data_IF_548316575988
#
_entry.id   IF_548316575988
#
_cell.length_a   1.000
_cell.length_b   1.000
_cell.length_c   1.000
_cell.angle_alpha   90.00
_cell.angle_beta   90.00
_cell.angle_gamma   90.00
#
_symmetry.space_group_name_H-M   'P 1'
#
loop_
_entity.id
_entity.type
_entity.pdbx_description
1 polymer ?
#
# COMPACT_ATOMS: atom_id res chain seq x y z
N UNK A 1 44.77 10.47 -19.45
CA UNK A 1 46.42 10.95 -20.17
C UNK A 1 46.01 12.72 -20.73
N UNK A 2 45.92 13.89 -20.24
CA UNK A 2 45.55 15.14 -20.80
C UNK A 2 45.61 15.42 -21.74
N UNK A 3 44.93 16.04 -22.39
CA UNK A 3 46.36 17.95 -22.81
C UNK A 3 46.07 18.88 -21.66
N UNK A 4 46.63 19.54 -21.59
CA UNK A 4 46.83 20.78 -20.69
C UNK A 4 46.78 22.03 -22.00
N UNK A 5 46.07 23.28 -21.33
CA UNK A 5 46.62 24.39 -21.11
C UNK A 5 46.82 25.47 -22.53
N UNK A 6 46.06 26.57 -22.96
CA UNK A 6 46.25 27.90 -23.59
C UNK A 6 45.11 28.50 -23.57
N UNK A 7 44.54 29.44 -23.30
CA UNK A 7 45.20 30.30 -22.65
C UNK A 7 44.11 31.78 -22.60
N UNK A 8 44.06 31.97 -21.12
CA UNK A 8 43.96 33.50 -20.79
C UNK A 8 42.51 34.37 -21.16
N UNK A 9 41.79 35.16 -20.73
CA UNK A 9 41.85 35.82 -19.78
C UNK A 9 40.45 36.57 -19.29
N UNK A 10 39.73 35.94 -17.88
CA UNK A 10 39.68 37.50 -17.03
C UNK A 10 39.32 38.54 -17.42
N UNK A 11 37.86 38.76 -17.23
CA UNK A 11 37.64 40.04 -17.15
C UNK A 11 36.84 39.84 -15.61
N UNK A 12 37.65 39.61 -14.14
CA UNK A 12 37.43 40.01 -13.05
C UNK A 12 36.40 40.93 -12.83
N UNK A 13 35.43 41.21 -12.24
CA UNK A 13 34.75 42.17 -11.33
C UNK A 13 33.52 41.58 -11.31
N UNK A 14 33.50 40.77 -9.80
CA UNK A 14 33.66 41.19 -8.10
C UNK A 14 32.24 41.93 -8.24
N UNK A 15 31.27 41.05 -7.45
CA UNK A 15 31.09 41.47 -6.53
C UNK A 15 29.80 41.77 -5.67
N UNK A 16 28.78 41.82 -5.67
CA UNK A 16 27.88 42.36 -4.36
C UNK A 16 26.83 41.42 -4.17
N UNK A 17 26.76 40.46 -3.15
CA UNK A 17 25.81 40.53 -2.36
C UNK A 17 24.29 40.76 -2.61
N UNK A 18 23.31 39.84 -2.59
CA UNK A 18 22.32 40.08 -1.84
C UNK A 18 22.22 38.11 -1.22
N UNK A 19 22.16 37.61 -0.29
CA UNK A 19 21.80 37.08 0.51
C UNK A 19 19.89 36.98 0.23
N UNK A 20 19.85 35.97 -0.17
CA UNK A 20 18.11 35.24 0.04
C UNK A 20 18.24 34.14 0.14
N UNK A 21 18.48 33.50 1.14
CA UNK A 21 17.77 32.31 1.56
C UNK A 21 16.17 32.27 1.20
N UNK A 22 15.99 31.84 -0.12
CA UNK A 22 14.86 31.45 -0.24
C UNK A 22 14.74 29.79 0.34
N UNK A 23 14.46 30.01 1.43
CA UNK A 23 14.00 28.22 1.68
C UNK A 23 12.52 28.14 1.26
N UNK A 24 12.60 28.09 -0.41
CA UNK A 24 11.21 27.16 -1.02
C UNK A 24 11.25 25.83 -0.32
N UNK A 25 10.66 25.34 0.94
CA UNK A 25 10.13 24.36 1.49
C UNK A 25 9.53 23.62 0.42
N UNK A 26 10.56 22.16 -0.17
CA UNK A 26 9.71 21.32 -0.52
C UNK A 26 8.69 20.87 0.01
N UNK A 27 7.38 20.86 -1.02
CA UNK A 27 6.04 20.25 -0.50
C UNK A 27 6.55 18.93 -0.85
N UNK A 28 7.07 18.24 0.51
CA UNK A 28 6.91 16.53 0.41
C UNK A 28 5.45 16.09 0.74
N UNK A 29 4.98 15.61 -0.90
CA UNK A 29 3.82 15.00 -0.69
C UNK A 29 3.61 13.65 0.46
N UNK A 30 3.45 14.20 1.49
CA UNK A 30 2.74 12.83 2.42
C UNK A 30 1.74 12.23 1.80
N UNK A 31 1.89 10.66 0.96
CA UNK A 31 0.29 10.20 0.61
C UNK A 31 -0.74 9.95 1.81
N UNK A 32 -1.88 10.25 1.19
CA UNK A 32 -2.59 10.49 2.51
C UNK A 32 -3.04 9.61 2.52
N UNK A 33 -2.73 8.44 2.09
CA UNK A 33 -3.37 6.46 2.11
C UNK A 33 -2.84 5.53 3.08
N UNK A 34 -2.92 6.14 4.19
CA UNK A 34 -2.17 5.23 5.28
C UNK A 34 -3.02 5.88 6.72
N UNK A 35 -4.56 5.14 6.68
CA UNK A 35 -5.02 5.51 8.18
C UNK A 35 -4.83 4.09 8.94
N UNK A 36 -4.38 4.24 9.86
CA UNK A 36 -3.96 2.57 10.73
C UNK A 36 -5.56 1.93 10.91
N UNK A 37 -5.69 0.87 10.20
CA UNK A 37 -6.94 -0.10 11.02
C UNK A 37 -7.42 0.18 12.57
N UNK A 38 -7.59 0.45 13.36
CA UNK A 38 -8.41 0.80 14.50
C UNK A 38 -9.04 -0.45 14.93
N UNK A 39 -9.17 -1.37 15.50
CA UNK A 39 -10.47 -2.44 15.83
C UNK A 39 -11.50 -1.95 16.46
N UNK A 40 -12.25 -0.89 15.60
CA UNK A 40 -13.73 -1.05 16.38
C UNK A 40 -14.11 -2.25 17.28
N UNK A 41 -14.28 -2.26 18.70
CA UNK A 41 -15.69 -3.19 19.42
C UNK A 41 -16.61 -2.29 18.75
N UNK A 42 -17.75 -3.32 18.42
CA UNK A 42 -18.74 -3.18 18.25
C UNK A 42 -19.51 -2.99 19.58
N UNK A 43 -19.62 -2.21 20.10
CA UNK A 43 -20.86 -1.63 21.59
C UNK A 43 -22.03 -1.82 21.17
N UNK A 44 -23.06 -2.77 20.94
CA UNK A 44 -24.43 -2.59 20.73
C UNK A 44 -25.17 -1.21 21.26
N UNK A 45 -25.49 -0.17 20.54
CA UNK A 45 -26.03 1.48 20.97
C UNK A 45 -26.41 1.81 19.92
N UNK A 46 -27.22 1.52 19.39
CA UNK A 46 -27.82 2.33 18.16
C UNK A 46 -28.66 3.51 18.69
N UNK A 47 -27.76 4.29 18.65
CA UNK A 47 -28.41 5.61 18.64
C UNK A 47 -29.55 6.51 17.49
N UNK A 48 -30.69 6.66 17.51
CA UNK A 48 -31.39 6.70 16.24
C UNK A 48 -31.20 8.38 15.75
N UNK A 49 -29.98 9.07 15.71
CA UNK A 49 -29.89 10.56 15.57
C UNK A 49 -29.19 10.96 14.57
N UNK A 50 -28.09 9.98 13.50
CA UNK A 50 -27.22 10.28 12.30
C UNK A 50 -28.04 10.08 11.62
N UNK A 51 -29.40 10.49 11.44
CA UNK A 51 -29.86 10.19 9.95
C UNK A 51 -29.37 11.45 9.20
N UNK A 52 -28.18 11.21 8.66
CA UNK A 52 -28.09 11.59 7.25
C UNK A 52 -28.43 11.62 6.26
N UNK A 53 -29.62 12.46 5.88
CA UNK A 53 -30.01 12.88 4.79
C UNK A 53 -29.92 11.81 3.18
N UNK A 54 -31.05 11.10 3.63
CA UNK A 54 -31.29 10.56 1.78
C UNK A 54 -31.65 11.65 1.34
N UNK A 55 -31.08 12.39 0.72
CA UNK A 55 -31.63 13.06 -0.06
C UNK A 55 -30.58 13.01 -1.40
N UNK A 56 -30.00 12.36 -2.70
CA UNK A 56 -29.65 12.60 -3.75
C UNK A 56 -30.36 11.63 -4.85
N UNK A 57 -31.49 11.28 -5.52
CA UNK A 57 -31.74 10.30 -6.32
C UNK A 57 -30.72 10.46 -7.81
N UNK A 58 -30.08 9.56 -8.07
CA UNK A 58 -29.80 9.63 -9.55
C UNK A 58 -28.60 8.71 -9.07
N UNK A 59 -29.03 7.61 -9.64
CA UNK A 59 -28.20 5.91 -10.24
C UNK A 59 -26.54 5.94 -9.86
N UNK A 60 -26.63 6.19 -8.14
CA UNK A 60 -24.85 6.30 -7.96
C UNK A 60 -24.32 4.91 -7.83
N UNK A 61 -23.74 4.07 -8.76
CA UNK A 61 -23.03 3.32 -8.45
C UNK A 61 -22.24 3.42 -7.37
N UNK A 62 -22.38 3.06 -6.27
CA UNK A 62 -20.97 2.86 -5.00
C UNK A 62 -19.95 2.02 -5.98
N UNK A 63 -18.83 2.49 -5.65
CA UNK A 63 -17.78 1.19 -6.87
C UNK A 63 -17.95 -0.26 -6.05
N UNK A 64 -17.96 -1.37 -7.17
CA UNK A 64 -18.52 -2.53 -5.94
C UNK A 64 -17.85 -3.04 -5.00
N UNK A 65 -16.01 -2.46 -5.33
CA UNK A 65 -15.34 -2.96 -4.42
C UNK A 65 -14.86 -1.83 -3.31
N UNK A 66 -15.56 -0.60 -3.51
CA UNK A 66 -15.61 0.54 -2.60
C UNK A 66 -16.45 -0.09 -1.45
N UNK A 67 -15.53 -0.42 -0.09
CA UNK A 67 -15.95 -1.02 1.51
C UNK A 67 -16.04 -2.47 1.28
N UNK A 68 -15.76 -3.05 0.14
CA UNK A 68 -15.84 -4.84 -0.02
C UNK A 68 -14.74 -5.68 0.45
N UNK A 69 -14.38 -6.18 1.70
CA UNK A 69 -13.86 -6.74 2.63
C UNK A 69 -13.45 -8.27 2.01
N UNK A 70 -12.05 -8.59 0.55
CA UNK A 70 -11.69 -9.74 0.29
C UNK A 70 -11.21 -10.92 1.25
N UNK A 71 -11.05 -11.04 2.36
CA UNK A 71 -9.85 -11.60 3.55
C UNK A 71 -8.65 -11.29 2.81
N UNK A 72 -7.30 -12.12 3.93
CA UNK A 72 -5.99 -11.81 3.43
C UNK A 72 -5.91 -12.73 2.00
N UNK A 73 -4.80 -12.16 1.38
CA UNK A 73 -4.26 -12.58 0.04
C UNK A 73 -5.04 -12.15 -0.85
N UNK A 74 -5.81 -11.44 -0.63
CA UNK A 74 -7.23 -11.45 -2.11
C UNK A 74 -7.66 -9.89 -2.00
N UNK A 75 -7.74 -9.52 -3.04
CA UNK A 75 -7.94 -8.04 -3.69
C UNK A 75 -9.75 -8.11 -4.18
N UNK A 76 -10.27 -6.78 -4.49
CA UNK A 76 -11.13 -7.17 -5.10
C UNK A 76 -11.40 -6.52 -6.57
N UNK A 77 -11.69 -6.83 -7.21
CA UNK A 77 -11.85 -6.31 -9.10
C UNK A 77 -13.27 -6.20 -9.39
N UNK A 78 -13.65 -5.21 -10.18
CA UNK A 78 -15.17 -5.17 -10.42
C UNK A 78 -14.77 -6.42 -11.99
N UNK A 79 -16.03 -7.21 -12.11
CA UNK A 79 -16.42 -8.06 -12.94
C UNK A 79 -17.42 -6.80 -14.13
N UNK A 80 -16.80 -6.99 -15.35
CA UNK A 80 -17.28 -5.60 -16.27
C UNK A 80 -18.52 -6.34 -17.40
N UNK A 81 -18.82 -7.83 -16.77
CA UNK A 81 -19.83 -8.71 -17.04
C UNK A 81 -21.26 -8.39 -16.28
N UNK A 82 -20.95 -8.54 -15.21
CA UNK A 82 -21.93 -8.54 -13.76
C UNK A 82 -22.13 -7.45 -13.31
N UNK A 83 -21.35 -6.56 -13.37
CA UNK A 83 -21.16 -4.88 -12.63
C UNK A 83 -20.80 -5.36 -11.63
N UNK A 84 -20.31 -6.59 -10.69
CA UNK A 84 -20.32 -6.74 -9.57
C UNK A 84 -18.81 -6.92 -9.19
N UNK A 85 -18.24 -6.26 -7.65
CA UNK A 85 -16.70 -6.50 -6.90
C UNK A 85 -16.83 -7.91 -6.49
N UNK A 86 -15.86 -8.86 -7.14
CA UNK A 86 -15.23 -10.34 -7.08
C UNK A 86 -14.06 -10.12 -6.58
N UNK A 87 -13.74 -11.33 -5.65
CA UNK A 87 -12.80 -11.11 -4.66
C UNK A 87 -11.61 -12.39 -5.49
N UNK A 88 -10.59 -12.16 -5.89
CA UNK A 88 -9.80 -12.90 -6.81
C UNK A 88 -8.53 -12.55 -5.80
N UNK A 89 -7.18 -14.12 -5.75
CA UNK A 89 -6.14 -13.71 -5.24
C UNK A 89 -5.31 -13.04 -5.76
N UNK A 90 -4.73 -12.19 -4.72
CA UNK A 90 -3.56 -11.03 -5.41
C UNK A 90 -2.13 -12.04 -6.56
N UNK A 91 -2.58 -11.17 -7.59
CA UNK A 91 -1.11 -11.09 -8.76
C UNK A 91 0.06 -11.37 -8.01
N UNK A 92 -0.07 -10.28 -6.98
CA UNK A 92 1.53 -9.98 -6.56
C UNK A 92 1.48 -9.06 -4.88
N UNK A 93 2.50 -9.77 -4.13
CA UNK A 93 2.63 -9.00 -2.90
C UNK A 93 4.03 -8.25 -2.73
N UNK A 94 3.83 -6.98 -2.32
CA UNK A 94 4.59 -5.98 -2.01
C UNK A 94 6.29 -6.35 -1.53
N UNK A 95 7.00 -6.41 -2.67
CA UNK A 95 8.55 -7.37 -1.75
C UNK A 95 8.86 -6.37 -0.43
N UNK A 96 9.00 -7.25 0.43
CA UNK A 96 9.43 -7.28 1.79
C UNK A 96 10.03 -8.65 2.01
N UNK A 97 11.11 -8.42 3.21
CA UNK A 97 11.35 -9.51 3.89
C UNK A 97 11.02 -9.38 5.36
N UNK A 98 10.36 -10.09 5.72
CA UNK A 98 9.49 -10.27 6.77
C UNK A 98 9.49 -11.99 6.68
N UNK A 99 10.17 -12.99 7.53
CA UNK A 99 9.86 -14.38 6.72
C UNK A 99 9.16 -14.87 7.47
N UNK A 100 8.14 -16.11 7.25
CA UNK A 100 6.93 -16.74 8.16
C UNK A 100 7.23 -18.14 7.86
N UNK A 101 6.85 -19.10 8.41
CA UNK A 101 6.55 -20.52 8.01
C UNK A 101 5.46 -21.03 8.14
N UNK A 102 4.85 -21.38 7.20
CA UNK A 102 3.60 -21.62 6.76
C UNK A 102 3.17 -23.03 8.04
N UNK A 103 2.29 -23.38 8.42
CA UNK A 103 1.29 -24.57 8.47
C UNK A 103 1.66 -25.82 7.27
N UNK A 104 2.07 -25.54 6.24
CA UNK A 104 2.33 -26.30 5.04
C UNK A 104 3.65 -26.99 5.40
N UNK A 105 4.54 -26.14 6.28
CA UNK A 105 5.83 -26.44 6.50
C UNK A 105 6.97 -25.55 5.12
N UNK A 106 6.68 -24.87 4.47
CA UNK A 106 6.97 -23.84 3.63
C UNK A 106 7.13 -22.47 4.45
N UNK A 107 8.64 -22.01 4.28
CA UNK A 107 8.77 -20.71 4.34
C UNK A 107 8.92 -19.53 3.02
N UNK A 108 8.22 -18.64 3.46
CA UNK A 108 7.80 -17.84 3.19
C UNK A 108 8.25 -16.57 3.55
N UNK A 109 8.44 -14.99 1.94
CA UNK A 109 9.40 -14.23 2.44
C UNK A 109 8.61 -13.71 3.34
N UNK A 110 7.04 -13.18 3.50
CA UNK A 110 6.45 -12.24 4.45
C UNK A 110 5.09 -13.32 4.17
N UNK A 111 4.20 -12.43 5.00
CA UNK A 111 2.93 -12.78 5.37
C UNK A 111 1.77 -12.35 4.00
N UNK A 112 2.31 -11.72 3.38
CA UNK A 112 1.23 -11.69 1.77
C UNK A 112 1.22 -12.97 0.79
N UNK A 113 2.80 -13.24 0.67
CA UNK A 113 2.85 -14.32 -0.03
C UNK A 113 2.01 -15.50 0.77
N UNK A 114 2.19 -15.80 1.92
CA UNK A 114 1.79 -17.17 2.49
C UNK A 114 0.45 -16.91 2.12
N UNK A 115 -0.51 -15.88 2.37
CA UNK A 115 -1.87 -16.10 2.16
C UNK A 115 -2.40 -15.32 0.71
N UNK A 116 -1.48 -15.22 -0.14
CA UNK A 116 -1.59 -15.56 -1.84
C UNK A 116 -1.15 -17.42 -2.01
N UNK A 117 -0.92 -17.85 -1.10
CA UNK A 117 -0.18 -19.23 -2.17
C UNK A 117 -1.25 -19.82 -1.28
N UNK A 118 -2.02 -19.36 -0.08
CA UNK A 118 -3.24 -20.13 0.36
C UNK A 118 -4.50 -19.91 -0.28
N UNK A 119 -4.78 -18.91 -0.96
CA UNK A 119 -5.60 -18.64 -1.79
C UNK A 119 -5.43 -19.45 -3.25
N UNK A 120 -4.33 -18.80 -4.14
CA UNK A 120 -4.09 -19.91 -5.21
C UNK A 120 -4.13 -21.78 -5.29
N UNK A 121 -3.76 -21.92 -3.58
CA UNK A 121 -3.84 -23.29 -3.68
C UNK A 121 -4.93 -23.90 -3.42
N UNK A 122 -5.97 -23.18 -2.60
CA UNK A 122 -6.94 -23.07 -2.17
C UNK A 122 -7.16 -24.33 -0.68
N UNK A 123 -5.79 -24.07 0.02
CA UNK A 123 -5.39 -24.58 1.33
C UNK A 123 -5.31 -23.47 2.35
N UNK A 124 -6.03 -24.03 3.37
CA UNK A 124 -5.74 -23.08 4.68
C UNK A 124 -4.33 -23.09 5.03
N UNK A 125 -3.83 -22.45 4.74
CA UNK A 125 -2.23 -21.98 4.91
C UNK A 125 -2.38 -21.17 6.72
N UNK A 126 -1.90 -21.52 7.52
CA UNK A 126 -1.44 -20.33 8.79
C UNK A 126 -0.20 -20.31 9.37
N UNK A 127 -0.02 -19.06 9.69
CA UNK A 127 1.07 -18.69 9.94
C UNK A 127 2.12 -19.79 11.30
N UNK A 128 2.89 -20.19 11.56
CA UNK A 128 3.16 -21.34 12.89
C UNK A 128 4.57 -20.88 12.81
N UNK A 129 4.89 -20.75 14.23
CA UNK A 129 6.23 -20.83 15.06
C UNK A 129 6.63 -21.99 15.02
N UNK A 130 6.65 -22.87 13.84
CA UNK A 130 7.71 -23.91 13.83
C UNK A 130 9.35 -23.40 13.62
N UNK A 131 10.34 -24.04 14.21
CA UNK A 131 11.61 -23.83 14.26
C UNK A 131 12.04 -24.27 12.92
N UNK A 132 11.30 -25.19 12.24
CA UNK A 132 11.82 -26.18 11.10
C UNK A 132 11.57 -26.08 9.86
N UNK A 133 10.70 -24.81 9.69
CA UNK A 133 11.04 -23.90 8.48
C UNK A 133 12.10 -23.19 8.33
N UNK A 134 13.23 -22.73 9.60
CA UNK A 134 14.33 -22.20 9.39
C UNK A 134 15.72 -22.69 9.68
N UNK A 135 15.52 -24.35 9.90
CA UNK A 135 16.67 -25.34 9.53
C UNK A 135 17.16 -26.08 8.84
N UNK A 136 16.23 -26.08 7.83
CA UNK A 136 15.85 -27.19 6.31
C UNK A 136 17.37 -25.72 5.72
#
# INVERSE_FOLDING_TARGET
KEPMRGLRSSWMAILLFSSVLVAEARPGFASPYYRPLVRFRHKDGISQSLRMKALLGRNGFLNPCEHKYCGLGKHCVVDHASGQGECQCLDHCKPHYKPVCGSNGKLYENHCELHRDSCLTRQRITIVHSEECFYK
#
